data_IF_118836267738
#
_entry.id   IF_118836267738
#
_cell.length_a   1.000
_cell.length_b   1.000
_cell.length_c   1.000
_cell.angle_alpha   90.00
_cell.angle_beta   90.00
_cell.angle_gamma   90.00
#
_symmetry.space_group_name_H-M   'P 1'
#
loop_
_entity.id
_entity.type
_entity.pdbx_description
1 polymer ?
#
# COMPACT_ATOMS: atom_id res chain seq x y z
N UNK A 1 0.29 -7.33 -9.29
CA UNK A 1 1.29 -8.08 -9.35
C UNK A 1 2.37 -8.28 -10.36
N UNK A 2 1.62 -8.14 -10.99
CA UNK A 2 2.72 -8.54 -12.14
C UNK A 2 3.66 -7.54 -12.29
N UNK A 3 3.65 -5.81 -12.23
CA UNK A 3 4.37 -5.03 -12.02
C UNK A 3 5.30 -5.11 -11.22
N UNK A 4 5.17 -6.13 -10.16
CA UNK A 4 6.59 -6.12 -8.76
C UNK A 4 7.02 -7.39 -9.30
N UNK A 5 7.01 -7.64 -10.11
CA UNK A 5 7.79 -9.59 -10.27
C UNK A 5 7.50 -10.27 -9.13
N UNK A 6 6.36 -9.92 -8.52
CA UNK A 6 6.06 -11.19 -7.10
C UNK A 6 4.83 -11.93 -7.55
N UNK A 7 5.20 -13.04 -7.60
CA UNK A 7 4.10 -14.48 -8.25
C UNK A 7 3.00 -14.62 -7.02
N UNK A 8 3.80 -14.56 -5.98
CA UNK A 8 2.89 -15.43 -4.60
C UNK A 8 2.32 -14.01 -4.31
N UNK A 9 0.47 -14.04 -4.34
CA UNK A 9 -0.12 -12.92 -4.01
C UNK A 9 -0.15 -13.35 -1.83
N UNK A 10 -0.05 -14.07 -1.29
CA UNK A 10 -0.18 -14.30 0.15
C UNK A 10 0.97 -13.52 0.33
N UNK A 11 2.38 -13.64 -0.06
CA UNK A 11 3.17 -13.68 0.55
C UNK A 11 3.40 -12.14 0.71
N UNK A 12 3.38 -11.40 -0.95
CA UNK A 12 3.12 -9.91 -1.23
C UNK A 12 2.14 -9.40 0.07
N UNK A 13 0.67 -10.12 0.38
CA UNK A 13 0.30 -9.18 1.26
C UNK A 13 0.73 -8.78 2.68
N UNK A 14 1.42 -10.36 3.27
CA UNK A 14 2.45 -10.78 4.29
C UNK A 14 3.22 -9.66 4.47
N UNK A 15 4.05 -9.16 3.53
CA UNK A 15 5.37 -8.88 3.54
C UNK A 15 5.32 -7.22 3.19
N UNK A 16 4.46 -7.14 2.12
CA UNK A 16 4.42 -5.39 1.64
C UNK A 16 2.95 -4.71 2.25
N UNK A 17 1.87 -4.97 2.00
CA UNK A 17 0.84 -4.42 2.75
C UNK A 17 0.15 -4.87 3.64
N UNK A 18 0.42 -5.43 4.58
CA UNK A 18 0.33 -5.67 5.67
C UNK A 18 0.49 -4.83 7.09
N UNK A 19 1.98 -4.62 6.93
CA UNK A 19 3.12 -3.72 7.42
C UNK A 19 2.92 -2.29 6.87
N UNK A 20 2.43 -2.18 5.64
CA UNK A 20 2.11 -0.07 5.45
C UNK A 20 0.82 0.08 5.58
N UNK A 21 -0.35 -0.92 6.22
CA UNK A 21 -1.61 -0.42 6.83
C UNK A 21 -1.12 -0.39 8.02
N UNK A 22 -0.18 -1.08 8.75
CA UNK A 22 -0.12 -1.01 10.24
C UNK A 22 0.95 0.46 10.50
N UNK A 23 1.47 0.85 9.54
CA UNK A 23 2.03 1.81 9.70
C UNK A 23 1.11 3.26 9.38
N UNK A 24 0.05 3.28 8.80
CA UNK A 24 -1.14 4.16 8.11
C UNK A 24 -0.30 4.45 6.93
N UNK A 25 0.76 4.37 6.38
CA UNK A 25 1.54 4.07 4.69
C UNK A 25 0.51 4.08 3.85
N UNK A 26 -0.78 3.15 4.09
CA UNK A 26 -1.26 2.69 3.27
C UNK A 26 -3.23 2.47 3.83
N UNK A 27 -4.22 2.71 3.18
CA UNK A 27 -5.50 2.31 3.81
C UNK A 27 -6.44 2.04 2.71
N UNK A 28 -7.43 1.00 2.51
CA UNK A 28 -8.24 0.22 2.16
C UNK A 28 -9.48 1.30 1.73
N UNK A 29 -9.73 0.87 0.21
CA UNK A 29 -11.08 1.92 -0.57
C UNK A 29 -12.31 1.44 0.45
N UNK A 30 -12.51 0.16 0.48
CA UNK A 30 -13.65 -0.13 1.19
C UNK A 30 -13.26 -1.10 3.06
N UNK A 31 -13.21 -0.08 3.87
CA UNK A 31 -12.46 -0.14 5.23
C UNK A 31 -13.54 -1.49 5.92
N UNK A 32 -14.91 -0.82 5.54
CA UNK A 32 -16.09 -1.32 5.75
C UNK A 32 -16.49 -2.89 5.77
N UNK A 33 -16.21 -3.25 4.47
CA UNK A 33 -16.15 -4.39 3.66
C UNK A 33 -14.64 -5.26 3.62
N UNK A 34 -14.15 -5.30 3.93
CA UNK A 34 -12.54 -5.94 3.62
C UNK A 34 -12.52 -6.96 2.75
N UNK A 35 -13.36 -7.97 2.74
CA UNK A 35 -13.95 -8.73 1.37
C UNK A 35 -14.63 -8.26 0.43
N UNK A 36 -14.59 -6.73 -0.12
CA UNK A 36 -15.42 -6.66 -0.90
C UNK A 36 -14.46 -7.14 -2.58
N UNK A 37 -14.80 -7.26 -3.47
CA UNK A 37 -14.48 -8.10 -4.64
C UNK A 37 -13.41 -6.64 -5.81
N UNK A 38 -13.59 -5.74 -5.41
CA UNK A 38 -13.36 -4.21 -5.79
C UNK A 38 -12.25 -3.77 -4.72
N UNK A 39 -11.88 -4.67 -4.16
CA UNK A 39 -11.21 -3.96 -2.72
C UNK A 39 -9.67 -3.55 -3.27
N UNK A 40 -9.17 -2.52 -3.08
CA UNK A 40 -8.16 -1.71 -3.45
C UNK A 40 -7.48 -0.77 -2.11
N UNK A 41 -6.00 -0.74 -2.25
CA UNK A 41 -5.32 -0.05 -0.84
C UNK A 41 -5.18 1.58 -2.53
N UNK A 42 -4.81 2.34 -1.18
CA UNK A 42 -4.96 3.40 -1.87
C UNK A 42 -3.26 4.23 -0.90
N UNK A 43 -2.52 5.40 -0.70
CA UNK A 43 -1.85 6.05 0.08
C UNK A 43 -2.26 7.24 0.26
N UNK A 44 -1.80 7.04 2.18
CA UNK A 44 -2.20 8.10 3.05
C UNK A 44 -1.54 10.03 2.29
N UNK A 45 -2.77 10.32 2.64
CA UNK A 45 -1.81 11.59 2.39
C UNK A 45 -0.60 12.10 3.38
N UNK A 46 -0.23 11.53 4.66
CA UNK A 46 1.16 11.43 5.41
C UNK A 46 2.14 10.84 4.21
N UNK A 47 1.72 9.59 3.85
CA UNK A 47 2.41 8.77 2.73
C UNK A 47 3.03 9.28 1.52
N UNK A 48 1.95 10.20 0.74
CA UNK A 48 2.36 10.82 -0.32
C UNK A 48 3.30 11.93 0.00
N UNK A 49 2.94 12.91 1.11
CA UNK A 49 3.97 13.70 1.63
C UNK A 49 5.16 13.25 1.98
N UNK A 50 5.13 11.96 2.50
CA UNK A 50 6.84 11.57 2.66
C UNK A 50 7.30 11.74 1.74
N UNK A 51 6.65 10.70 0.98
CA UNK A 51 6.80 10.51 -0.38
C UNK A 51 7.84 11.83 -1.23
N UNK A 52 7.09 12.71 -1.57
CA UNK A 52 7.04 13.80 -2.35
C UNK A 52 8.62 14.55 -1.94
N UNK A 53 8.60 14.29 -0.53
CA UNK A 53 10.26 14.97 0.33
C UNK A 53 11.60 14.09 -0.21
N UNK A 54 11.26 12.52 -0.30
CA UNK A 54 11.66 11.90 -0.48
C UNK A 54 12.38 12.00 -1.65
N UNK A 55 11.69 12.31 -2.40
CA UNK A 55 11.93 12.16 -4.21
C UNK A 55 12.40 13.29 -4.48
N UNK A 56 12.34 14.55 -3.90
CA UNK A 56 12.88 15.67 -3.72
C UNK A 56 14.75 15.64 -2.95
N UNK A 57 14.48 14.97 -2.11
CA UNK A 57 16.11 14.61 -1.06
C UNK A 57 16.94 13.81 -2.36
N UNK A 58 16.52 13.21 -2.71
CA UNK A 58 17.20 12.04 -3.71
C UNK A 58 17.83 12.48 -5.10
N UNK A 59 17.13 13.30 -5.61
CA UNK A 59 17.32 14.37 -7.10
C UNK A 59 18.45 15.42 -6.90
#
# INVERSE_FOLDING_TARGET
MNLFGIKNRTRFRKEYITPALAEGALEMKYPNTPRHPRQQYRMTEQAKTWKEWYEKKNK
#
